data_IF_822913759643
#
_entry.id   IF_822913759643
#
_cell.length_a   1.000
_cell.length_b   1.000
_cell.length_c   1.000
_cell.angle_alpha   90.00
_cell.angle_beta   90.00
_cell.angle_gamma   90.00
#
_symmetry.space_group_name_H-M   'P 1'
#
loop_
_entity.id
_entity.type
_entity.pdbx_description
1 polymer ?
#
# COMPACT_ATOMS: atom_id res chain seq x y z
N UNK A 1 19.84 17.52 -3.85
CA UNK A 1 19.92 16.18 -4.10
C UNK A 1 18.95 15.61 -3.51
N UNK A 2 17.82 14.52 -3.90
CA UNK A 2 17.24 13.42 -3.56
C UNK A 2 17.78 12.14 -4.08
N UNK A 3 17.21 11.02 -2.97
CA UNK A 3 17.94 9.96 -3.18
C UNK A 3 17.64 9.17 -4.77
N UNK A 4 16.29 9.45 -5.03
CA UNK A 4 16.40 8.92 -6.59
C UNK A 4 16.43 9.76 -7.96
N UNK A 5 16.97 10.94 -7.85
CA UNK A 5 17.38 11.82 -8.83
C UNK A 5 18.02 11.23 -9.89
N UNK A 6 17.50 11.54 -10.83
CA UNK A 6 18.22 10.79 -12.26
C UNK A 6 17.66 9.01 -12.73
N UNK A 7 16.68 9.20 -11.87
CA UNK A 7 16.09 7.68 -11.90
C UNK A 7 14.91 7.79 -13.19
N UNK A 8 14.63 7.64 -13.85
CA UNK A 8 13.00 7.61 -14.64
C UNK A 8 12.11 6.46 -15.06
N UNK A 9 11.16 6.49 -14.44
CA UNK A 9 10.16 5.22 -14.53
C UNK A 9 8.74 5.78 -15.51
N UNK A 10 9.09 4.88 -16.16
CA UNK A 10 7.10 4.44 -16.86
C UNK A 10 6.52 3.43 -16.41
N UNK A 11 5.24 4.43 -15.80
CA UNK A 11 4.33 4.11 -14.71
C UNK A 11 3.26 3.45 -15.56
N UNK A 12 2.46 2.57 -16.21
CA UNK A 12 1.28 1.80 -17.32
C UNK A 12 0.71 1.61 -16.22
N UNK A 13 0.49 1.36 -14.68
CA UNK A 13 -0.46 0.61 -13.68
C UNK A 13 -1.33 1.46 -13.77
N UNK A 14 -2.47 0.96 -13.06
CA UNK A 14 -3.51 1.51 -13.04
C UNK A 14 -3.96 1.68 -11.15
N UNK A 15 -4.70 2.15 -10.83
CA UNK A 15 -5.67 2.05 -9.49
C UNK A 15 -4.82 2.16 -8.43
N UNK A 16 -4.70 1.66 -7.72
CA UNK A 16 -3.30 1.47 -6.52
C UNK A 16 -2.50 0.78 -6.42
N UNK A 17 -1.94 -0.56 -6.79
CA UNK A 17 -0.54 -0.83 -6.02
C UNK A 17 0.14 -0.64 -7.19
N UNK A 18 0.46 -0.67 -8.27
CA UNK A 18 1.68 0.53 -9.00
C UNK A 18 1.63 1.60 -8.63
N UNK A 19 0.39 2.78 -9.17
CA UNK A 19 0.39 3.83 -8.83
C UNK A 19 0.85 4.38 -7.47
N UNK A 20 0.66 3.50 -6.15
CA UNK A 20 1.23 3.65 -4.31
C UNK A 20 2.81 3.38 -4.54
N UNK A 21 3.36 2.21 -5.32
CA UNK A 21 4.82 2.18 -5.74
C UNK A 21 5.38 3.59 -6.33
N UNK A 22 4.97 3.94 -7.51
CA UNK A 22 5.78 4.89 -8.18
C UNK A 22 5.39 6.14 -7.25
N UNK A 23 3.89 6.20 -6.97
CA UNK A 23 4.19 7.70 -6.04
C UNK A 23 5.61 7.59 -5.12
N UNK A 24 5.92 6.40 -4.27
CA UNK A 24 6.76 6.72 -3.35
C UNK A 24 7.87 6.58 -3.87
N UNK A 25 8.46 6.10 -5.46
CA UNK A 25 9.43 6.68 -6.20
C UNK A 25 9.70 8.36 -6.56
N UNK A 26 8.55 8.69 -7.05
CA UNK A 26 7.93 10.36 -7.07
C UNK A 26 8.66 10.96 -5.78
N UNK A 27 8.06 10.77 -4.84
CA UNK A 27 8.13 11.11 -3.42
C UNK A 27 9.76 11.08 -3.13
N UNK A 28 11.11 10.63 -3.24
CA UNK A 28 12.02 10.36 -2.88
C UNK A 28 13.05 11.00 -4.84
N UNK A 29 12.37 11.33 -5.12
CA UNK A 29 13.24 12.30 -6.69
C UNK A 29 12.65 11.50 -7.94
N UNK A 30 13.11 10.36 -7.98
CA UNK A 30 12.33 9.85 -9.53
C UNK A 30 11.74 10.93 -10.38
N UNK A 31 11.75 10.71 -11.41
CA UNK A 31 10.83 11.25 -12.70
C UNK A 31 10.02 9.91 -13.02
N UNK A 32 8.81 9.90 -12.21
CA UNK A 32 7.99 9.55 -13.16
C UNK A 32 6.75 9.74 -14.06
N UNK A 33 6.73 9.05 -15.06
CA UNK A 33 5.77 9.42 -16.12
C UNK A 33 4.98 8.30 -16.48
N UNK A 34 3.71 8.84 -15.89
CA UNK A 34 2.36 7.65 -16.18
C UNK A 34 1.97 7.75 -17.44
N UNK A 35 1.87 6.23 -18.11
CA UNK A 35 1.43 6.40 -19.37
C UNK A 35 0.03 6.05 -19.29
N UNK A 36 -0.78 6.66 -20.21
CA UNK A 36 -2.26 7.01 -20.07
C UNK A 36 -2.91 6.65 -21.29
N UNK A 37 -4.09 5.46 -21.01
CA UNK A 37 -4.73 5.87 -22.60
C UNK A 37 -5.44 7.23 -22.59
N UNK A 38 -5.65 7.40 -23.83
CA UNK A 38 -6.28 8.10 -24.76
C UNK A 38 -7.88 8.61 -23.84
N UNK A 39 -8.76 9.46 -23.49
CA UNK A 39 -10.02 9.83 -23.28
C UNK A 39 -10.31 9.61 -21.79
N UNK A 40 -10.00 9.06 -21.37
CA UNK A 40 -10.60 8.02 -19.78
C UNK A 40 -9.35 8.14 -18.86
N UNK A 41 -7.95 7.84 -19.41
CA UNK A 41 -6.65 7.49 -18.38
C UNK A 41 -6.91 6.74 -17.61
N UNK A 42 -6.29 6.61 -16.38
CA UNK A 42 -6.58 5.65 -15.21
C UNK A 42 -7.87 6.04 -14.46
N UNK A 43 -8.33 4.84 -14.22
CA UNK A 43 -9.74 4.92 -13.40
C UNK A 43 -9.91 5.32 -12.05
N UNK A 44 -8.94 6.04 -11.28
CA UNK A 44 -8.88 6.55 -10.08
C UNK A 44 -8.97 7.85 -10.74
N UNK A 45 -8.69 8.27 -11.76
CA UNK A 45 -9.87 9.57 -12.06
C UNK A 45 -10.91 10.29 -11.87
N UNK A 46 -11.71 8.87 -12.11
CA UNK A 46 -13.44 9.17 -12.35
C UNK A 46 -14.08 8.79 -10.38
N UNK A 47 -13.02 8.17 -9.93
CA UNK A 47 -13.37 7.72 -8.46
C UNK A 47 -13.70 8.86 -7.46
N UNK A 48 -15.27 9.27 -7.25
CA UNK A 48 -15.52 10.18 -5.88
C UNK A 48 -14.45 9.90 -4.84
N UNK A 49 -14.48 10.95 -3.56
CA UNK A 49 -15.31 11.95 -4.06
C UNK A 49 -14.21 12.93 -4.83
N UNK A 50 -14.59 13.95 -5.68
CA UNK A 50 -14.18 15.13 -6.64
C UNK A 50 -13.52 16.50 -5.89
N UNK A 51 -12.06 16.57 -5.69
CA UNK A 51 -12.32 18.04 -5.59
C UNK A 51 -12.03 18.89 -7.19
N UNK A 52 -13.12 19.64 -7.22
CA UNK A 52 -13.25 19.91 -8.34
C UNK A 52 -13.61 18.98 -9.71
N UNK A 53 -12.75 18.91 -10.74
CA UNK A 53 -12.59 17.83 -11.82
C UNK A 53 -11.67 17.05 -11.70
N UNK A 54 -10.92 16.84 -10.18
CA UNK A 54 -10.25 16.00 -10.02
C UNK A 54 -10.70 14.71 -8.60
N UNK A 55 -10.34 13.79 -9.13
CA UNK A 55 -10.64 12.89 -8.25
C UNK A 55 -9.63 12.24 -7.29
N UNK A 56 -10.56 12.24 -5.59
CA UNK A 56 -9.26 12.63 -4.94
C UNK A 56 -8.61 11.23 -4.42
N UNK A 57 -9.19 10.14 -5.55
CA UNK A 57 -8.10 8.49 -5.20
C UNK A 57 -7.16 8.91 -6.31
N UNK A 58 -7.54 9.96 -7.12
CA UNK A 58 -5.79 9.91 -7.99
C UNK A 58 -5.19 11.05 -7.53
N UNK A 59 -5.66 12.33 -6.88
CA UNK A 59 -4.71 12.76 -5.85
C UNK A 59 -3.93 12.56 -5.05
N UNK A 60 -4.27 11.35 -4.56
CA UNK A 60 -3.61 10.73 -3.49
C UNK A 60 -2.59 9.76 -3.76
N UNK A 61 -2.57 9.50 -5.02
CA UNK A 61 -1.92 8.33 -5.45
C UNK A 61 -0.67 8.60 -6.48
N UNK A 62 -0.80 10.57 -7.06
CA UNK A 62 -0.12 10.72 -8.21
C UNK A 62 0.64 11.72 -8.05
N UNK A 63 0.67 12.78 -6.86
CA UNK A 63 1.41 13.10 -6.45
C UNK A 63 3.22 13.41 -7.23
N UNK A 64 3.41 14.29 -7.74
CA UNK A 64 5.28 14.31 -7.83
C UNK A 64 5.30 13.60 -9.46
N UNK A 65 4.05 13.54 -10.03
CA UNK A 65 4.12 12.60 -11.42
C UNK A 65 3.97 13.28 -12.69
N UNK A 66 4.37 13.19 -13.63
CA UNK A 66 4.10 13.44 -15.14
C UNK A 66 2.69 12.58 -15.52
N UNK A 67 2.18 12.77 -16.17
CA UNK A 67 0.93 12.34 -17.48
C UNK A 67 1.05 12.59 -18.82
N UNK A 68 1.38 11.39 -19.50
CA UNK A 68 1.03 11.29 -20.75
C UNK A 68 0.29 10.43 -21.05
N UNK A 69 -0.49 10.78 -22.25
CA UNK A 69 -1.59 10.02 -23.26
C UNK A 69 -0.69 9.32 -24.32
N UNK A 70 -1.11 8.27 -24.13
CA UNK A 70 -0.46 7.25 -25.55
C UNK A 70 -1.60 6.14 -25.71
N UNK A 71 -2.21 6.08 -27.18
CA UNK A 71 -2.59 5.21 -27.44
C UNK A 71 -1.66 3.75 -28.23
N UNK A 72 -1.61 2.86 -27.01
CA UNK A 72 -0.78 1.65 -26.98
C UNK A 72 -1.38 0.80 -27.90
N UNK A 73 -2.71 0.81 -28.56
CA UNK A 73 -3.44 -0.04 -29.46
C UNK A 73 -3.00 0.13 -30.75
N UNK A 74 -2.21 1.40 -31.10
CA UNK A 74 -1.43 1.97 -32.42
C UNK A 74 -0.41 1.72 -32.74
N UNK A 75 0.16 1.88 -33.89
CA UNK A 75 1.59 1.16 -33.73
C UNK A 75 2.53 2.61 -33.34
N UNK A 76 2.15 3.26 -33.83
CA UNK A 76 2.77 5.09 -33.35
C UNK A 76 2.78 5.26 -31.92
N UNK A 77 1.86 4.73 -31.18
CA UNK A 77 1.80 4.83 -29.69
C UNK A 77 2.90 3.46 -28.99
N UNK A 78 2.99 2.56 -29.75
CA UNK A 78 3.97 1.38 -29.50
C UNK A 78 5.50 2.07 -29.60
N UNK A 79 5.39 2.02 -30.83
CA UNK A 79 6.95 2.99 -31.16
C UNK A 79 7.33 4.25 -30.22
N UNK A 80 6.40 5.08 -30.03
CA UNK A 80 6.61 6.05 -29.01
C UNK A 80 6.94 5.34 -27.44
N UNK A 81 6.22 4.64 -26.96
CA UNK A 81 6.53 4.04 -25.79
C UNK A 81 8.17 3.51 -25.87
N UNK A 82 8.48 2.98 -27.08
CA UNK A 82 10.22 2.41 -26.79
C UNK A 82 10.90 3.40 -27.21
N UNK A 83 10.51 4.22 -27.66
CA UNK A 83 11.53 5.60 -27.59
C UNK A 83 11.69 6.29 -25.92
N UNK A 84 10.49 5.89 -25.36
CA UNK A 84 10.37 6.94 -24.34
C UNK A 84 11.37 5.43 -23.57
N UNK A 85 11.31 4.10 -23.21
CA UNK A 85 12.25 3.38 -23.69
C UNK A 85 13.59 2.89 -23.18
N UNK A 86 14.04 3.62 -24.27
CA UNK A 86 15.69 3.70 -24.48
C UNK A 86 16.34 4.85 -23.18
N UNK A 87 15.58 5.65 -22.66
CA UNK A 87 16.41 6.46 -21.76
C UNK A 87 15.24 6.65 -20.14
N UNK A 88 14.41 5.31 -20.42
CA UNK A 88 14.31 4.82 -19.08
C UNK A 88 14.61 3.92 -17.89
N UNK A 89 14.95 4.04 -16.52
CA UNK A 89 14.95 3.03 -15.94
C UNK A 89 14.44 2.03 -15.49
N UNK A 90 13.19 2.37 -15.17
CA UNK A 90 12.46 1.15 -14.86
C UNK A 90 10.88 1.74 -15.92
N UNK A 91 10.71 0.51 -15.74
CA UNK A 91 8.73 -0.11 -16.14
C UNK A 91 8.12 -0.77 -14.99
N UNK A 92 7.03 0.25 -14.76
CA UNK A 92 6.39 -0.74 -14.07
C UNK A 92 4.73 -0.63 -14.65
N UNK A 93 4.05 -1.81 -14.65
CA UNK A 93 3.10 -2.09 -15.06
C UNK A 93 2.33 -3.02 -14.34
N UNK A 94 0.89 -3.03 -14.94
CA UNK A 94 -0.41 -3.75 -14.00
C UNK A 94 -1.37 -4.64 -14.63
N UNK A 95 -0.99 -5.27 -15.98
CA UNK A 95 -1.74 -5.86 -17.05
C UNK A 95 -1.93 -6.81 -16.64
N UNK A 96 -2.95 -7.68 -17.42
CA UNK A 96 -3.04 -8.94 -17.24
C UNK A 96 -1.89 -9.86 -18.03
N UNK A 97 -1.48 -11.15 -17.47
CA UNK A 97 -0.01 -11.13 -18.36
C UNK A 97 -0.40 -12.35 -19.77
N UNK A 98 0.50 -11.71 -20.51
CA UNK A 98 -0.03 -11.62 -21.88
C UNK A 98 -0.32 -10.54 -22.82
N UNK A 99 -1.33 -9.23 -22.02
CA UNK A 99 -1.63 -8.09 -22.88
C UNK A 99 -0.51 -7.73 -23.65
N UNK A 100 0.08 -7.54 -22.56
CA UNK A 100 1.75 -6.00 -23.56
C UNK A 100 2.55 -6.97 -23.89
N UNK A 101 2.44 -8.56 -24.01
CA UNK A 101 3.42 -9.03 -24.64
C UNK A 101 2.45 -9.36 -26.61
N UNK A 102 1.29 -8.85 -26.57
CA UNK A 102 0.18 -8.83 -27.70
C UNK A 102 0.57 -7.59 -28.22
N UNK A 103 0.47 -6.41 -27.53
CA UNK A 103 1.14 -4.99 -28.12
C UNK A 103 2.32 -4.94 -28.41
N UNK A 104 3.48 -6.32 -28.31
CA UNK A 104 4.65 -5.73 -28.29
C UNK A 104 5.46 -4.80 -27.56
N UNK A 105 5.38 -4.82 -26.45
CA UNK A 105 6.09 -3.94 -25.50
C UNK A 105 6.24 -4.31 -24.37
N UNK A 106 6.25 -5.73 -23.84
CA UNK A 106 6.73 -6.26 -23.21
C UNK A 106 8.13 -6.42 -22.79
N UNK A 107 8.96 -7.12 -21.59
CA UNK A 107 10.39 -6.81 -21.13
C UNK A 107 10.82 -7.49 -22.45
N UNK A 108 10.67 -8.45 -22.89
CA UNK A 108 11.36 -8.78 -24.17
C UNK A 108 11.73 -7.35 -25.08
N UNK A 109 10.48 -6.70 -25.78
CA UNK A 109 10.69 -5.53 -26.21
C UNK A 109 11.50 -4.65 -26.03
N UNK A 110 11.15 -4.22 -24.44
CA UNK A 110 11.64 -3.31 -23.58
C UNK A 110 13.07 -3.83 -23.53
N UNK A 111 13.68 -4.50 -23.37
CA UNK A 111 14.93 -5.02 -23.14
C UNK A 111 15.49 -4.82 -24.61
N UNK A 112 15.24 -5.36 -25.41
CA UNK A 112 15.74 -5.06 -26.91
C UNK A 112 16.44 -3.56 -27.17
N UNK A 113 15.54 -2.92 -27.04
CA UNK A 113 15.80 -1.64 -27.20
C UNK A 113 16.48 -0.87 -26.40
N UNK A 114 16.66 -1.09 -24.79
CA UNK A 114 17.65 -0.54 -23.11
C UNK A 114 17.65 -2.11 -22.24
N UNK A 115 19.06 -2.56 -22.71
CA UNK A 115 19.48 -3.93 -21.86
C UNK A 115 19.42 -3.84 -20.33
N UNK A 116 19.51 -2.58 -19.80
CA UNK A 116 19.16 -2.11 -18.33
C UNK A 116 17.97 -2.04 -17.85
N UNK A 117 16.85 -2.15 -18.48
CA UNK A 117 15.63 -1.76 -18.21
C UNK A 117 15.68 -2.75 -17.44
N UNK A 118 14.87 -2.44 -16.02
CA UNK A 118 13.96 -2.93 -14.95
C UNK A 118 12.77 -3.01 -15.37
N UNK A 119 12.05 -4.35 -15.89
CA UNK A 119 10.37 -4.39 -15.91
C UNK A 119 9.82 -5.01 -14.85
N UNK A 120 8.86 -4.02 -14.06
CA UNK A 120 8.31 -4.34 -12.95
C UNK A 120 6.55 -4.81 -13.17
N UNK A 121 6.13 -6.31 -12.83
CA UNK A 121 4.63 -6.60 -13.35
C UNK A 121 4.19 -6.74 -12.03
N UNK A 122 3.08 -6.11 -11.61
CA UNK A 122 2.13 -6.09 -10.41
C UNK A 122 1.26 -7.17 -10.91
N UNK A 123 0.49 -8.47 -10.67
CA UNK A 123 -0.31 -9.05 -11.15
C UNK A 123 -1.16 -9.95 -9.97
N UNK A 124 -2.03 -10.16 -10.06
CA UNK A 124 -3.07 -10.56 -8.94
C UNK A 124 -2.66 -11.93 -8.40
N UNK A 125 -2.35 -12.76 -9.12
CA UNK A 125 -1.55 -14.13 -9.05
C UNK A 125 -0.47 -14.80 -9.47
N UNK A 126 0.48 -13.76 -9.83
CA UNK A 126 2.14 -13.57 -10.62
C UNK A 126 1.71 -14.33 -12.36
N UNK A 127 2.47 -14.38 -12.90
CA UNK A 127 2.43 -14.77 -14.43
C UNK A 127 2.30 -16.53 -14.73
N UNK A 128 2.37 -17.28 -13.79
CA UNK A 128 2.63 -18.57 -13.74
C UNK A 128 1.26 -19.21 -12.84
N UNK A 129 1.13 -20.23 -12.36
CA UNK A 129 -0.09 -21.15 -12.63
C UNK A 129 -1.76 -21.26 -12.80
N UNK A 130 -2.40 -21.94 -12.59
CA UNK A 130 -3.96 -21.97 -12.75
C UNK A 130 -4.72 -20.27 -12.90
N UNK A 131 -4.30 -19.58 -11.87
CA UNK A 131 -5.28 -18.11 -11.40
C UNK A 131 -4.07 -17.06 -12.60
N UNK A 132 -3.05 -17.36 -12.97
CA UNK A 132 -2.15 -16.23 -13.73
C UNK A 132 -3.20 -15.75 -14.42
N UNK A 133 -4.39 -15.96 -15.15
CA UNK A 133 -5.40 -14.88 -15.89
C UNK A 133 -6.44 -14.44 -14.76
N UNK A 134 -6.95 -15.01 -14.01
CA UNK A 134 -8.32 -14.29 -13.33
C UNK A 134 -7.81 -13.06 -12.93
N UNK A 135 -9.15 -12.46 -13.00
CA UNK A 135 -9.34 -11.25 -12.57
C UNK A 135 -10.12 -11.75 -10.78
N UNK A 136 -9.56 -10.79 -10.48
CA UNK A 136 -9.46 -10.52 -8.86
C UNK A 136 -9.37 -9.08 -8.28
N UNK A 137 -9.58 -8.75 -6.82
CA UNK A 137 -9.50 -7.40 -6.49
C UNK A 137 -8.82 -7.90 -5.02
N UNK A 138 -8.40 -7.08 -4.17
CA UNK A 138 -7.58 -7.07 -3.09
C UNK A 138 -8.53 -8.27 -1.68
N UNK A 139 -9.21 -8.24 -1.85
CA UNK A 139 -10.38 -9.24 -1.28
C UNK A 139 -10.19 -10.53 -1.38
N UNK A 140 -10.13 -10.86 -3.08
CA UNK A 140 -9.95 -12.12 -3.32
C UNK A 140 -8.70 -13.14 -3.12
N UNK A 141 -7.56 -12.29 -3.41
CA UNK A 141 -6.43 -12.03 -3.13
C UNK A 141 -5.82 -12.50 -1.46
N UNK A 142 -6.46 -11.78 -0.37
CA UNK A 142 -6.16 -12.38 0.87
C UNK A 142 -7.09 -13.11 1.47
N UNK A 143 -8.61 -13.60 0.94
CA UNK A 143 -9.23 -14.71 1.31
C UNK A 143 -8.42 -15.94 0.56
N UNK A 144 -7.94 -16.08 -0.48
CA UNK A 144 -7.38 -17.05 -1.14
C UNK A 144 -5.88 -17.50 -0.17
N UNK A 145 -5.44 -16.80 0.02
CA UNK A 145 -4.35 -16.71 1.00
C UNK A 145 -4.42 -16.99 2.25
N UNK A 146 -5.60 -17.04 2.80
CA UNK A 146 -6.24 -17.50 4.27
C UNK A 146 -6.44 -16.38 4.94
N UNK A 147 -5.91 -14.84 5.10
CA UNK A 147 -6.12 -13.72 6.10
C UNK A 147 -7.43 -13.68 6.71
N UNK A 148 -8.42 -13.71 5.18
CA UNK A 148 -9.82 -13.44 5.93
C UNK A 148 -10.29 -14.30 6.40
N UNK A 149 -9.61 -15.84 6.55
CA UNK A 149 -10.52 -16.63 7.26
C UNK A 149 -10.48 -16.44 8.90
N UNK A 150 -9.08 -15.65 9.37
CA UNK A 150 -8.31 -15.27 10.37
C UNK A 150 -9.02 -14.48 11.26
N UNK A 151 -9.55 -13.47 10.08
CA UNK A 151 -10.04 -12.44 10.18
C UNK A 151 -11.25 -12.02 10.75
N UNK A 152 -11.93 -11.05 12.26
CA UNK A 152 -13.30 -11.21 12.42
C UNK A 152 -13.47 -11.82 14.54
N UNK A 153 -14.70 -12.06 14.53
CA UNK A 153 -15.06 -12.96 15.98
C UNK A 153 -14.74 -14.26 15.44
N UNK A 154 -14.85 -15.01 16.92
CA UNK A 154 -14.57 -16.46 16.94
C UNK A 154 -16.02 -17.06 16.49
N UNK A 155 -17.04 -16.39 16.63
CA UNK A 155 -18.54 -17.46 16.54
C UNK A 155 -19.39 -16.41 15.10
N UNK A 156 -18.18 -15.16 14.51
CA UNK A 156 -18.40 -14.37 13.51
C UNK A 156 -18.43 -14.77 12.12
N UNK A 157 -18.50 -14.50 11.28
CA UNK A 157 -18.59 -14.32 9.80
C UNK A 157 -17.19 -13.91 9.68
N UNK A 158 -16.25 -14.61 8.76
CA UNK A 158 -15.20 -13.77 8.37
C UNK A 158 -15.14 -12.03 7.77
N UNK A 159 -14.20 -11.36 8.84
CA UNK A 159 -14.58 -9.65 8.38
C UNK A 159 -14.12 -9.37 7.30
N UNK A 160 -14.28 -8.70 6.72
CA UNK A 160 -13.66 -7.51 5.44
C UNK A 160 -12.91 -7.16 6.41
N UNK A 161 -11.50 -7.17 6.03
CA UNK A 161 -10.53 -5.80 6.08
C UNK A 161 -10.61 -3.93 5.36
N UNK A 162 -10.61 -3.22 6.46
CA UNK A 162 -11.16 -1.62 5.98
C UNK A 162 -9.75 -1.44 5.38
N UNK A 163 -8.78 -1.68 4.85
CA UNK A 163 -7.56 -1.56 4.35
C UNK A 163 -7.19 -3.09 3.37
N UNK A 164 -6.80 -1.99 2.12
CA UNK A 164 -6.28 -2.80 0.84
C UNK A 164 -4.85 -3.73 0.85
N UNK A 165 -5.14 -4.89 1.82
CA UNK A 165 -4.07 -5.10 2.06
C UNK A 165 -2.88 -5.81 1.45
N UNK A 166 -3.62 -6.86 0.51
CA UNK A 166 -2.66 -7.56 -0.58
C UNK A 166 -2.22 -6.08 -1.41
N UNK A 167 -2.71 -5.46 -2.17
CA UNK A 167 -2.39 -4.28 -3.06
C UNK A 167 -1.21 -3.08 -2.27
N UNK A 168 -1.66 -2.87 -0.80
CA UNK A 168 -0.94 -2.20 -0.39
C UNK A 168 0.95 -2.26 -0.40
N UNK A 169 0.34 -3.94 0.15
CA UNK A 169 1.76 -4.61 0.33
C UNK A 169 2.62 -4.82 -0.41
N UNK A 170 1.72 -5.39 -1.99
CA UNK A 170 2.14 -5.77 -3.05
C UNK A 170 3.16 -4.81 -3.78
N UNK A 171 2.72 -2.86 -3.26
CA UNK A 171 3.18 -1.62 -3.80
C UNK A 171 4.31 -2.12 -3.23
N UNK A 172 4.55 -1.94 -1.81
CA UNK A 172 5.61 -1.79 -1.12
C UNK A 172 6.85 -2.94 -1.57
N UNK A 173 6.06 -3.95 -1.89
CA UNK A 173 7.36 -5.47 -1.97
C UNK A 173 7.69 -4.85 -3.60
N UNK A 174 7.03 -4.46 -4.66
CA UNK A 174 7.29 -3.53 -6.08
C UNK A 174 8.48 -2.86 -5.97
N UNK A 175 8.48 -1.80 -4.85
CA UNK A 175 9.01 -0.70 -4.48
C UNK A 175 10.63 -0.92 -4.45
N UNK A 176 10.38 -2.15 -3.25
CA UNK A 176 11.94 -2.86 -2.49
C UNK A 176 12.74 -3.62 -3.70
N UNK A 177 11.76 -4.47 -4.47
CA UNK A 177 12.44 -4.83 -5.21
C UNK A 177 13.02 -4.19 -6.63
N UNK A 178 11.82 -3.23 -7.07
CA UNK A 178 12.89 -2.05 -8.07
C UNK A 178 14.16 -1.47 -7.45
N UNK A 179 14.16 -1.47 -6.47
CA UNK A 179 15.30 -0.45 -5.59
C UNK A 179 16.69 -1.56 -5.56
N UNK A 180 16.26 -3.22 -5.26
CA UNK A 180 17.42 -4.35 -5.37
C UNK A 180 17.71 -4.33 -7.09
N UNK A 181 16.81 -3.96 -7.65
CA UNK A 181 17.23 -4.59 -9.29
C UNK A 181 18.13 -3.25 -9.76
N UNK A 182 17.87 -1.70 -9.20
CA UNK A 182 18.35 -0.96 -9.48
C UNK A 182 19.89 -1.08 -9.56
N UNK A 183 20.05 -1.34 -8.09
CA UNK A 183 21.25 -1.61 -7.22
C UNK A 183 22.23 -2.59 -8.04
N UNK A 184 21.83 -4.01 -8.66
CA UNK A 184 22.19 -4.76 -9.26
C UNK A 184 22.11 -4.01 -11.62
N UNK A 185 21.76 -3.20 -11.55
CA UNK A 185 22.04 -2.70 -12.68
C UNK A 185 22.75 -1.46 -12.75
N UNK A 186 23.04 -1.30 -11.93
CA UNK A 186 24.15 -0.08 -11.63
C UNK A 186 25.65 -0.65 -11.41
N UNK A 187 25.63 -2.39 -10.84
CA UNK A 187 26.96 -3.29 -10.88
C UNK A 187 27.77 -3.77 -11.82
N UNK A 188 25.98 -3.79 -12.80
CA UNK A 188 26.24 -4.97 -13.99
C UNK A 188 25.94 -4.53 -15.07
N UNK A 189 25.33 -3.24 -15.13
CA UNK A 189 25.13 -2.74 -16.63
C UNK A 189 23.66 -3.81 -17.28
N UNK A 190 23.21 -4.44 -16.31
CA UNK A 190 22.13 -5.17 -16.90
C UNK A 190 20.56 -4.99 -16.13
N UNK A 191 19.84 -5.09 -16.87
CA UNK A 191 18.57 -5.29 -16.01
C UNK A 191 17.72 -5.95 -15.74
N UNK A 192 16.78 -6.30 -15.31
CA UNK A 192 15.46 -7.64 -15.44
C UNK A 192 14.59 -7.27 -15.22
N UNK A 193 13.67 -8.56 -15.01
CA UNK A 193 12.19 -8.35 -15.26
C UNK A 193 12.21 -8.95 -13.33
N UNK A 194 11.24 -8.15 -13.04
CA UNK A 194 10.17 -8.45 -12.08
C UNK A 194 8.93 -8.88 -11.56
N UNK A 195 8.04 -9.99 -11.05
CA UNK A 195 6.89 -10.67 -11.00
C UNK A 195 6.41 -10.40 -9.52
N UNK A 196 5.60 -9.33 -9.70
CA UNK A 196 4.96 -9.21 -8.06
C UNK A 196 3.49 -9.87 -8.33
N UNK A 197 3.73 -10.89 -7.50
CA UNK A 197 2.02 -11.28 -7.12
C UNK A 197 1.32 -10.86 -6.25
N UNK A 198 0.25 -10.27 -6.08
CA UNK A 198 -0.57 -9.83 -4.79
C UNK A 198 -0.78 -10.98 -4.40
N UNK A 199 -1.50 -12.10 -4.23
CA UNK A 199 -1.60 -13.43 -3.79
C UNK A 199 -0.52 -13.86 -3.29
N UNK A 200 1.11 -13.70 -3.81
CA UNK A 200 1.90 -14.02 -3.08
C UNK A 200 2.71 -13.36 -1.56
N UNK A 201 2.29 -12.07 -2.37
CA UNK A 201 2.79 -11.00 -1.11
C UNK A 201 1.71 -11.03 0.07
N UNK A 202 0.82 -11.55 -0.24
CA UNK A 202 -0.72 -11.48 1.02
C UNK A 202 0.07 -13.01 1.55
N UNK A 203 0.24 -14.09 1.21
CA UNK A 203 0.79 -14.92 2.00
C UNK A 203 2.14 -15.03 2.40
N UNK A 204 3.21 -14.31 2.32
CA UNK A 204 4.30 -13.53 2.87
C UNK A 204 3.77 -12.87 4.54
N UNK A 205 2.13 -12.37 4.75
CA UNK A 205 2.06 -11.37 5.59
C UNK A 205 1.82 -12.34 7.07
N UNK A 206 1.95 -13.73 6.84
CA UNK A 206 1.45 -14.96 7.81
C UNK A 206 2.63 -15.78 8.57
N UNK A 207 3.37 -14.76 8.42
CA UNK A 207 4.57 -15.82 9.37
C UNK A 207 4.21 -16.57 10.45
N UNK A 208 3.09 -16.13 11.32
CA UNK A 208 2.61 -16.61 12.65
C UNK A 208 1.79 -18.00 12.54
N UNK A 209 0.73 -18.11 11.24
CA UNK A 209 0.13 -19.17 11.13
C UNK A 209 0.95 -19.88 10.23
N UNK A 210 1.77 -19.48 9.67
CA UNK A 210 2.65 -20.69 8.58
C UNK A 210 3.67 -21.41 10.36
N UNK A 211 3.96 -20.63 10.96
CA UNK A 211 4.63 -21.16 12.31
C UNK A 211 3.91 -21.88 13.15
N UNK A 212 2.27 -21.83 12.88
CA UNK A 212 1.76 -22.88 13.86
C UNK A 212 1.49 -24.03 13.01
N UNK A 213 0.92 -24.06 11.83
CA UNK A 213 0.94 -24.56 10.69
C UNK A 213 2.12 -26.08 11.04
N UNK A 214 3.52 -24.96 10.14
CA UNK A 214 4.38 -26.03 9.75
C UNK A 214 4.58 -26.70 10.90
N UNK A 215 4.75 -25.89 12.20
CA UNK A 215 5.99 -26.70 13.32
C UNK A 215 4.76 -27.49 13.97
N UNK A 216 3.36 -27.41 13.84
CA UNK A 216 2.60 -28.09 14.93
C UNK A 216 1.38 -29.59 14.47
N UNK A 217 0.70 -28.74 12.32
CA UNK A 217 0.06 -28.97 11.98
C UNK A 217 -1.23 -28.13 12.56
N UNK A 218 -0.93 -27.13 13.56
CA UNK A 218 -2.77 -26.42 13.97
C UNK A 218 -3.00 -25.29 13.07
N UNK A 219 -3.58 -25.16 12.96
CA UNK A 219 -4.65 -24.45 11.90
C UNK A 219 -5.66 -23.07 12.69
N UNK A 220 -4.48 -22.02 12.10
CA UNK A 220 -4.94 -20.27 12.63
C UNK A 220 -6.49 -20.07 12.56
N UNK A 221 -7.30 -20.06 13.08
CA UNK A 221 -8.80 -19.48 12.74
C UNK A 221 -9.16 -18.40 14.22
N UNK A 222 -10.48 -17.54 13.40
CA UNK A 222 -10.46 -16.47 14.30
C UNK A 222 -11.23 -17.31 16.03
N UNK A 223 -10.24 -16.37 16.68
CA UNK A 223 -10.56 -16.78 18.17
C UNK A 223 -10.11 -18.17 18.72
N UNK A 224 -8.98 -18.88 18.04
CA UNK A 224 -8.38 -19.82 18.61
C UNK A 224 -6.71 -19.77 18.38
N UNK A 225 -6.26 -18.42 18.66
CA UNK A 225 -4.91 -18.18 18.74
C UNK A 225 -4.85 -16.57 19.39
N UNK A 226 -3.76 -16.70 19.74
CA UNK A 226 -3.25 -15.32 20.32
C UNK A 226 -3.28 -14.12 19.46
N UNK A 227 -2.85 -14.54 18.29
CA UNK A 227 -3.60 -13.13 17.08
C UNK A 227 -4.81 -12.92 16.66
N UNK A 228 -5.46 -13.90 17.17
CA UNK A 228 -7.06 -14.08 16.69
C UNK A 228 -8.51 -14.16 17.71
N UNK A 229 -7.60 -13.59 19.21
CA UNK A 229 -8.62 -12.89 20.36
C UNK A 229 -8.81 -14.20 21.30
N UNK A 230 -7.93 -15.00 21.19
CA UNK A 230 -7.46 -16.51 22.06
C UNK A 230 -7.57 -16.05 23.09
N UNK A 231 -6.53 -14.78 23.56
CA UNK A 231 -6.07 -14.55 25.02
C UNK A 231 -6.84 -13.47 25.44
N UNK A 232 -6.64 -12.95 26.46
CA UNK A 232 -7.46 -11.94 27.12
C UNK A 232 -6.21 -10.47 26.89
N UNK A 233 -4.90 -10.98 27.12
CA UNK A 233 -4.17 -9.48 27.03
C UNK A 233 -3.48 -9.54 25.53
N UNK A 234 -4.49 -10.02 24.39
CA UNK A 234 -4.32 -9.43 22.96
C UNK A 234 -5.78 -9.74 22.61
N UNK A 235 -6.66 -8.81 22.79
CA UNK A 235 -8.23 -8.64 22.17
C UNK A 235 -8.35 -7.00 22.49
N UNK A 236 -9.90 -6.65 22.20
CA UNK A 236 -10.63 -5.63 21.74
C UNK A 236 -11.50 -5.61 22.68
N UNK A 237 -11.80 -4.93 23.54
CA UNK A 237 -12.96 -4.90 24.68
C UNK A 237 -13.28 -3.20 24.53
N UNK A 238 -14.87 -3.42 24.44
CA UNK A 238 -15.76 -2.49 24.49
C UNK A 238 -16.20 -1.39 25.77
N UNK A 239 -15.63 -0.02 25.62
CA UNK A 239 -15.99 0.98 26.53
C UNK A 239 -17.85 0.75 27.16
N UNK A 240 -18.14 1.71 28.05
CA UNK A 240 -19.11 2.53 28.45
C UNK A 240 -20.08 2.77 27.23
N UNK A 241 -19.48 3.46 26.76
CA UNK A 241 -20.65 4.46 25.63
C UNK A 241 -20.44 3.15 24.40
N UNK A 242 -19.90 2.03 24.20
CA UNK A 242 -19.56 1.39 22.58
C UNK A 242 -18.55 1.38 22.02
N UNK A 243 -17.51 2.25 22.46
CA UNK A 243 -16.33 2.18 21.75
C UNK A 243 -15.45 1.78 22.06
N UNK A 244 -14.08 1.48 21.58
CA UNK A 244 -12.93 0.48 21.55
C UNK A 244 -11.82 0.81 22.11
N UNK A 245 -10.93 -0.20 22.87
CA UNK A 245 -10.26 -0.27 23.19
C UNK A 245 -9.30 -1.49 22.48
N UNK A 246 -8.22 -1.65 22.43
CA UNK A 246 -7.11 -2.54 22.14
C UNK A 246 -6.29 -2.60 23.07
N UNK A 247 -6.41 -4.14 23.31
CA UNK A 247 -5.16 -4.75 24.63
C UNK A 247 -4.63 -5.22 23.62
N UNK A 248 -2.68 -4.76 24.08
CA UNK A 248 -1.65 -5.73 23.30
C UNK A 248 -0.54 -6.15 24.67
N UNK A 249 -0.81 -6.67 25.71
CA UNK A 249 -0.63 -6.30 26.95
C UNK A 249 0.37 -8.11 27.02
N UNK A 250 0.88 -8.54 25.92
CA UNK A 250 1.67 -9.80 25.76
C UNK A 250 2.67 -10.01 26.45
N UNK A 251 3.47 -8.53 26.99
CA UNK A 251 4.55 -8.98 28.14
C UNK A 251 4.20 -9.35 29.57
N UNK A 252 4.60 -9.78 30.60
CA UNK A 252 4.03 -9.81 31.96
C UNK A 252 4.02 -8.73 32.49
N UNK A 253 4.99 -7.59 32.04
CA UNK A 253 4.78 -6.20 32.60
C UNK A 253 4.26 -5.56 32.36
N UNK A 254 3.99 -5.41 31.40
CA UNK A 254 2.50 -4.30 30.62
C UNK A 254 0.78 -5.11 31.11
N UNK A 255 0.41 -6.11 31.36
CA UNK A 255 -0.06 -6.67 31.93
C UNK A 255 0.17 -6.74 33.31
N UNK A 256 0.75 -6.38 34.01
CA UNK A 256 0.79 -6.17 35.61
C UNK A 256 0.82 -4.68 35.86
N UNK A 257 0.87 -3.86 34.69
CA UNK A 257 0.57 -2.09 34.94
C UNK A 257 -0.54 -2.03 34.40
N UNK A 258 -1.69 -2.53 33.71
CA UNK A 258 -2.79 -2.80 33.31
C UNK A 258 -3.85 -2.96 34.16
N UNK A 259 -2.88 -4.67 35.27
CA UNK A 259 -3.87 -4.96 36.36
C UNK A 259 -4.04 -3.80 37.67
N UNK A 260 -2.77 -3.27 37.72
CA UNK A 260 -2.10 -2.05 38.46
C UNK A 260 -3.38 -0.68 38.25
N UNK A 261 -3.70 -0.11 36.86
CA UNK A 261 -4.35 0.14 36.29
C UNK A 261 -5.93 0.08 36.83
N UNK A 262 -6.74 -1.21 36.79
CA UNK A 262 -7.90 -1.61 36.69
C UNK A 262 -7.97 -2.32 38.36
N UNK A 263 -7.34 -1.30 39.02
CA UNK A 263 -7.19 -1.95 40.62
C UNK A 263 -7.12 -3.57 40.92
N UNK A 264 -6.75 -4.82 39.65
CA UNK A 264 -7.32 -5.91 40.04
C UNK A 264 -5.77 -6.84 39.85
N UNK A 265 -5.12 -6.60 40.91
CA UNK A 265 -4.07 -7.34 41.18
C UNK A 265 -3.84 -8.93 41.26
N UNK A 266 -5.49 -9.58 41.29
CA UNK A 266 -5.85 -10.72 41.34
C UNK A 266 -5.55 -11.36 40.64
N UNK A 267 -5.58 -10.57 39.18
CA UNK A 267 -5.64 -10.91 38.18
C UNK A 267 -4.22 -11.05 37.39
N UNK A 268 -3.09 -10.86 37.98
CA UNK A 268 -1.47 -10.77 37.50
C UNK A 268 -0.79 -11.80 37.37
N UNK A 269 -1.23 -12.86 37.84
CA UNK A 269 -0.45 -14.56 37.53
C UNK A 269 -1.66 -15.38 37.27
N UNK A 270 -2.62 -14.79 36.43
CA UNK A 270 -3.69 -15.78 36.05
C UNK A 270 -3.50 -16.13 34.60
N UNK A 271 -2.90 -14.82 34.04
CA UNK A 271 -2.26 -14.73 32.86
C UNK A 271 -1.29 -15.64 31.82
N UNK A 272 -0.93 -16.55 33.06
CA UNK A 272 0.25 -17.41 32.60
C UNK A 272 -0.13 -18.81 32.71
N UNK A 273 -1.77 -18.98 32.75
CA UNK A 273 -2.48 -20.06 32.35
C UNK A 273 -3.40 -19.85 31.49
N UNK A 274 -2.85 -20.70 30.00
CA UNK A 274 -4.31 -20.53 28.74
C UNK A 274 -5.36 -21.07 29.42
N UNK A 275 -5.86 -21.59 30.81
CA UNK A 275 -7.27 -21.95 30.99
C UNK A 275 -7.47 -21.01 31.52
N UNK A 276 -7.01 -19.52 31.95
CA UNK A 276 -8.32 -18.39 32.26
C UNK A 276 -8.42 -17.29 31.55
N UNK A 277 -8.04 -17.68 30.33
CA UNK A 277 -7.84 -16.89 29.16
C UNK A 277 -9.62 -16.15 29.45
N UNK A 278 -10.74 -17.18 29.18
CA UNK A 278 -12.07 -16.82 29.22
C UNK A 278 -12.92 -16.08 29.99
N UNK A 279 -12.17 -16.43 31.58
CA UNK A 279 -12.27 -15.56 33.00
C UNK A 279 -12.36 -14.17 32.83
N UNK A 280 -10.61 -14.31 32.46
CA UNK A 280 -9.93 -12.57 31.74
C UNK A 280 -10.86 -12.23 30.87
N UNK A 281 -11.12 -12.65 30.10
CA UNK A 281 -12.00 -12.04 28.86
C UNK A 281 -13.03 -11.44 29.44
N UNK A 282 -13.44 -12.51 30.20
CA UNK A 282 -14.97 -11.31 31.46
C UNK A 282 -14.52 -10.79 31.63
N UNK A 283 -14.02 -10.61 33.08
CA UNK A 283 -13.13 -10.02 33.62
C UNK A 283 -13.01 -8.61 32.79
N UNK A 284 -12.00 -8.71 31.68
CA UNK A 284 -11.58 -7.45 31.41
C UNK A 284 -13.29 -6.37 30.69
N UNK A 285 -14.13 -7.43 30.07
CA UNK A 285 -14.94 -6.80 29.40
C UNK A 285 -15.92 -5.81 30.59
N UNK A 286 -15.98 -6.52 31.81
CA UNK A 286 -16.82 -5.90 32.94
C UNK A 286 -15.73 -4.79 33.39
N UNK A 287 -14.88 -4.91 33.36
CA UNK A 287 -13.59 -3.60 33.86
C UNK A 287 -13.99 -2.75 32.79
N UNK A 288 -13.49 -2.48 31.25
CA UNK A 288 -13.93 -1.53 30.62
C UNK A 288 -14.89 -0.79 30.42
N UNK A 289 -16.04 -1.86 30.47
CA UNK A 289 -17.58 -1.18 30.62
C UNK A 289 -17.57 -0.15 31.54
N UNK A 290 -16.38 -0.24 32.84
CA UNK A 290 -17.51 0.92 33.96
C UNK A 290 -16.44 2.57 33.25
N UNK A 291 -15.91 2.97 32.22
CA UNK A 291 -15.37 3.93 32.15
C UNK A 291 -15.81 4.62 30.33
N UNK A 292 -15.58 5.30 30.08
CA UNK A 292 -16.13 5.84 28.45
C UNK A 292 -14.25 6.14 28.35
N UNK A 293 -14.33 5.97 26.98
CA UNK A 293 -13.55 6.73 26.08
C UNK A 293 -12.03 7.28 26.45
N UNK A 294 -12.74 8.40 26.91
CA UNK A 294 -11.88 9.77 26.81
C UNK A 294 -11.49 9.41 28.56
N UNK A 295 -12.21 8.99 29.45
CA UNK A 295 -11.82 8.64 31.01
C UNK A 295 -10.54 7.70 30.86
N UNK A 296 -10.52 6.58 29.93
CA UNK A 296 -9.67 5.50 30.13
C UNK A 296 -8.71 5.82 29.43
N UNK A 297 -8.32 6.72 28.45
CA UNK A 297 -7.17 7.79 28.16
C UNK A 297 -6.50 8.59 28.89
N UNK A 298 -7.51 9.20 29.99
CA UNK A 298 -6.78 9.54 30.87
C UNK A 298 -6.14 9.02 32.50
N UNK A 299 -6.94 7.81 32.37
CA UNK A 299 -6.47 6.81 33.66
C UNK A 299 -5.44 6.01 33.03
N UNK A 300 -4.90 5.51 31.01
CA UNK A 300 -3.91 4.63 30.95
C UNK A 300 -2.31 5.86 30.80
N UNK A 301 -2.83 7.36 30.40
CA UNK A 301 -1.92 7.92 30.18
C UNK A 301 -0.61 7.97 31.04
N UNK A 302 0.52 8.08 30.28
CA UNK A 302 2.02 7.37 30.67
C UNK A 302 2.10 6.41 31.90
N UNK A 303 1.17 5.35 31.35
CA UNK A 303 1.08 4.06 32.92
C UNK A 303 1.73 2.81 31.88
N UNK A 304 2.08 2.87 30.67
CA UNK A 304 3.56 1.73 30.03
C UNK A 304 2.60 0.18 29.86
N UNK A 305 1.03 0.20 29.33
CA UNK A 305 0.11 -0.57 29.52
C UNK A 305 -0.24 -0.98 28.41
N UNK A 306 0.14 -0.57 27.07
CA UNK A 306 0.20 -1.24 26.12
C UNK A 306 -1.34 -1.15 25.43
N UNK A 307 -2.35 -0.71 25.98
CA UNK A 307 -3.81 -0.32 25.88
C UNK A 307 -3.95 0.71 25.01
N UNK A 308 -4.47 0.79 23.93
CA UNK A 308 -4.61 2.14 23.08
C UNK A 308 -6.19 2.24 22.42
N UNK A 309 -6.80 3.71 22.53
CA UNK A 309 -8.48 3.58 21.70
C UNK A 309 -8.24 3.06 20.44
N UNK A 310 -9.28 2.30 20.21
CA UNK A 310 -9.92 1.99 18.82
C UNK A 310 -10.16 3.58 17.91
N UNK A 311 -9.70 4.38 17.19
CA UNK A 311 -10.08 5.58 16.48
C UNK A 311 -10.80 5.42 15.16
N UNK A 312 -11.27 6.15 15.18
CA UNK A 312 -12.19 6.08 13.75
C UNK A 312 -10.49 7.11 12.64
N UNK A 313 -11.18 7.48 11.10
CA UNK A 313 -10.31 7.85 10.38
C UNK A 313 -10.23 9.52 10.98
N UNK A 314 -11.15 10.15 11.35
CA UNK A 314 -10.94 11.49 11.42
C UNK A 314 -10.21 12.03 12.97
N UNK A 315 -10.69 10.99 13.70
CA UNK A 315 -9.88 11.32 15.21
C UNK A 315 -8.05 11.02 14.98
N UNK A 316 -7.57 10.07 13.99
CA UNK A 316 -6.75 9.30 13.60
C UNK A 316 -5.51 10.49 13.10
N UNK A 317 -6.15 11.47 12.40
CA UNK A 317 -5.79 12.38 11.50
C UNK A 317 -5.91 13.62 12.70
N UNK A 318 -6.68 13.92 13.37
CA UNK A 318 -6.74 14.45 14.62
C UNK A 318 -5.43 14.22 15.96
N UNK A 319 -5.08 13.52 15.98
CA UNK A 319 -4.59 12.52 16.97
C UNK A 319 -2.70 13.72 16.97
N UNK A 320 -2.40 13.56 17.99
CA UNK A 320 -1.24 14.37 18.56
C UNK A 320 0.16 13.90 17.84
N UNK A 321 0.14 12.26 17.92
CA UNK A 321 1.22 11.72 17.42
C UNK A 321 1.11 11.19 15.82
N UNK A 322 -0.01 11.97 14.80
CA UNK A 322 -0.34 12.04 13.52
C UNK A 322 0.17 13.21 13.33
N UNK A 323 0.14 14.34 13.96
CA UNK A 323 0.65 15.82 13.71
C UNK A 323 2.40 15.86 13.49
N UNK A 324 2.90 15.41 15.31
CA UNK A 324 3.67 15.40 15.36
C UNK A 324 4.69 14.27 14.51
N UNK A 325 4.53 13.59 13.39
CA UNK A 325 5.08 12.82 12.37
C UNK A 325 4.84 13.68 10.92
N UNK A 326 4.16 14.92 11.24
CA UNK A 326 3.48 15.11 9.78
C UNK A 326 2.75 14.52 8.85
N UNK A 327 1.65 13.65 9.21
CA UNK A 327 1.09 12.41 8.91
C UNK A 327 0.06 13.20 7.71
N UNK A 328 -0.08 14.26 8.01
CA UNK A 328 -1.30 15.33 6.97
C UNK A 328 -0.63 16.13 6.29
N UNK A 329 -0.18 16.09 5.20
CA UNK A 329 0.03 17.27 4.27
C UNK A 329 -1.05 18.43 4.04
N UNK A 330 -0.70 19.74 3.90
CA UNK A 330 -1.74 20.35 3.41
C UNK A 330 -1.03 20.98 2.10
N UNK A 331 -1.80 20.69 0.58
CA UNK A 331 -1.13 20.96 -0.45
C UNK A 331 -1.95 22.27 -0.58
N UNK A 332 -0.99 23.24 -1.19
CA UNK A 332 -1.65 24.31 -1.66
C UNK A 332 -1.56 24.41 -3.40
N UNK A 333 -2.22 24.27 -3.93
CA UNK A 333 -2.04 24.50 -5.28
C UNK A 333 -2.96 25.72 -6.07
N UNK A 334 -2.57 26.66 -6.71
CA UNK A 334 -3.22 27.90 -7.48
C UNK A 334 -4.83 27.80 -8.43
N UNK A 335 -4.65 25.99 -8.73
CA UNK A 335 -6.00 25.88 -9.39
C UNK A 335 -6.73 25.00 -7.98
N UNK A 336 -6.70 23.91 -7.53
CA UNK A 336 -7.13 23.41 -6.58
C UNK A 336 -7.46 24.33 -5.11
N UNK A 337 -6.93 24.89 -5.02
CA UNK A 337 -6.70 26.00 -3.39
C UNK A 337 -6.28 24.96 -2.48
N UNK A 338 -6.56 24.90 -1.25
CA UNK A 338 -5.37 23.72 -0.09
C UNK A 338 -6.27 22.54 0.04
N UNK A 339 -5.53 21.66 0.10
CA UNK A 339 -6.32 20.27 -0.22
C UNK A 339 -5.01 19.62 1.06
N UNK A 340 -5.70 18.23 1.51
CA UNK A 340 -5.03 17.27 2.39
C UNK A 340 -4.62 16.39 1.83
N UNK A 341 -3.43 15.52 2.22
CA UNK A 341 -2.74 14.19 1.17
C UNK A 341 -2.04 14.01 2.96
N UNK A 342 -2.17 12.05 2.42
CA UNK A 342 -1.22 11.65 3.24
C UNK A 342 0.16 11.77 3.27
N UNK A 343 1.06 11.71 4.34
CA UNK A 343 2.26 12.07 4.57
C UNK A 343 3.40 11.61 4.23
N UNK A 344 4.24 11.31 4.44
CA UNK A 344 5.34 10.76 4.17
C UNK A 344 5.81 9.68 5.37
N UNK A 345 5.41 8.29 5.34
CA UNK A 345 5.98 7.57 6.48
C UNK A 345 7.05 6.84 6.25
N UNK A 346 8.45 7.35 5.20
CA UNK A 346 9.54 6.92 5.50
C UNK A 346 10.36 8.64 5.63
N UNK A 347 11.23 8.44 6.75
CA UNK A 347 11.92 9.73 7.19
C UNK A 347 13.35 9.15 6.85
N UNK A 348 13.37 9.87 5.69
CA UNK A 348 15.43 9.61 5.44
C UNK A 348 15.91 11.19 5.82
N UNK A 349 16.94 11.20 6.46
CA UNK A 349 17.73 12.33 7.67
C UNK A 349 18.74 12.92 6.68
N UNK A 350 18.83 12.15 4.99
CA UNK A 350 20.15 13.18 4.27
C UNK A 350 19.20 13.35 2.93
N UNK A 351 18.03 12.39 2.29
CA UNK A 351 17.18 12.50 1.33
C UNK A 351 15.60 12.87 1.72
N UNK A 352 15.41 13.67 2.53
CA UNK A 352 13.86 13.27 2.78
C UNK A 352 13.07 13.68 1.74
N UNK A 353 11.78 13.07 1.68
CA UNK A 353 10.98 12.94 0.63
C UNK A 353 10.44 14.15 0.55
N UNK A 354 9.33 14.68 -0.67
CA UNK A 354 8.95 15.95 -1.07
C UNK A 354 7.91 16.08 -1.92
N UNK A 355 7.06 16.65 -1.67
CA UNK A 355 6.20 16.98 -2.20
C UNK A 355 6.19 18.59 -3.02
N UNK A 356 6.36 18.12 -4.78
CA UNK A 356 7.05 19.20 -5.57
C UNK A 356 5.53 19.76 -6.09
N UNK A 357 4.94 18.77 -6.49
CA UNK A 357 3.64 19.37 -7.47
C UNK A 357 2.60 18.28 -7.00
N UNK A 358 1.28 18.70 -7.11
CA UNK A 358 -0.06 18.05 -7.60
C UNK A 358 -0.23 16.94 -8.47
N UNK A 359 -1.03 15.72 -8.28
CA UNK A 359 -0.94 15.08 -9.05
C UNK A 359 -1.72 15.73 -11.17
N UNK A 360 -0.99 15.13 -11.64
CA UNK A 360 -1.15 15.64 -13.15
C UNK A 360 -2.56 15.44 -13.49
N UNK A 361 -3.18 16.67 -14.72
CA UNK A 361 -3.75 16.38 -15.31
C UNK A 361 -3.59 14.90 -16.41
N UNK A 362 -4.98 14.46 -16.87
CA UNK A 362 -4.78 13.41 -18.05
C UNK A 362 -3.45 14.30 -19.32
N UNK A 363 -2.72 13.91 -19.57
CA UNK A 363 -1.80 13.89 -20.61
C UNK A 363 -1.70 15.65 -20.77
N UNK A 364 -1.11 15.94 -19.45
CA UNK A 364 -1.14 17.28 -19.08
C UNK A 364 0.53 17.73 -19.53
N UNK A 365 1.38 16.31 -19.52
CA UNK A 365 2.61 16.83 -20.07
C UNK A 365 2.82 16.03 -21.18
N UNK A 366 2.03 15.41 -22.06
CA UNK A 366 2.32 14.71 -23.06
C UNK A 366 3.49 15.40 -24.25
N UNK A 367 2.55 16.64 -24.68
CA UNK A 367 3.63 17.47 -25.56
C UNK A 367 5.32 17.57 -25.18
N UNK A 368 5.31 17.59 -23.71
CA UNK A 368 6.66 18.19 -23.48
C UNK A 368 7.54 16.94 -23.59
N UNK A 369 7.03 15.67 -23.22
CA UNK A 369 7.72 14.70 -22.53
C UNK A 369 7.86 13.94 -23.78
N UNK A 370 7.37 13.33 -25.09
CA UNK A 370 7.38 13.24 -26.43
C UNK A 370 8.30 13.81 -27.38
N UNK A 371 8.34 15.33 -27.48
CA UNK A 371 9.25 16.27 -28.13
C UNK A 371 10.83 16.13 -27.79
N UNK A 372 10.32 15.66 -26.13
CA UNK A 372 12.04 15.40 -25.98
C UNK A 372 12.48 13.79 -25.94
N UNK A 373 11.93 13.11 -25.99
CA UNK A 373 11.96 11.36 -26.16
C UNK A 373 12.09 11.16 -28.01
N UNK A 374 11.65 11.52 -28.70
CA UNK A 374 11.28 11.30 -29.80
C UNK A 374 12.13 12.38 -30.95
N UNK A 375 12.64 11.45 -31.35
CA UNK A 375 13.28 12.65 -32.72
C UNK A 375 12.86 12.95 -34.09
N UNK A 376 12.16 11.57 -34.66
CA UNK A 376 11.08 11.18 -35.58
C UNK A 376 10.31 12.29 -35.60
N UNK A 377 10.34 13.28 -36.60
CA UNK A 377 9.05 14.48 -36.37
C UNK A 377 7.53 13.41 -36.85
N UNK A 378 7.80 12.33 -37.43
CA UNK A 378 6.52 11.84 -38.53
C UNK A 378 6.25 11.17 -37.26
N UNK A 379 7.25 10.27 -36.78
CA UNK A 379 6.70 8.98 -35.09
C UNK A 379 6.04 10.21 -34.13
N UNK A 380 6.22 11.59 -34.02
CA UNK A 380 5.85 12.27 -32.90
C UNK A 380 4.63 13.09 -33.05
N UNK A 381 4.41 13.46 -34.79
CA UNK A 381 3.01 13.99 -34.95
C UNK A 381 2.12 12.87 -35.04
N UNK A 382 2.47 11.65 -35.41
CA UNK A 382 1.78 10.73 -35.14
C UNK A 382 1.17 10.36 -34.16
N UNK A 383 2.02 10.43 -32.90
CA UNK A 383 1.64 10.28 -31.46
C UNK A 383 1.02 10.58 -31.19
N UNK A 384 1.38 11.96 -31.35
CA UNK A 384 0.39 13.04 -30.96
C UNK A 384 -1.28 13.23 -31.08
N UNK A 385 -1.36 13.08 -32.03
CA UNK A 385 -2.54 12.80 -32.95
C UNK A 385 -3.57 11.46 -32.27
N UNK A 386 -2.94 11.12 -31.50
CA UNK A 386 -3.82 9.58 -31.12
C UNK A 386 -4.36 10.13 -29.78
N UNK A 387 -4.86 11.26 -29.80
CA UNK A 387 -5.27 11.39 -28.34
C UNK A 387 -7.06 11.42 -28.12
#
# INVERSE_FOLDING_TARGET
>A
MQALEGIRVLDLSRLLPGPYCTMLLADFGAEVIKIEEPGRGDYARSFPPFLKDFGYWHLQLNRNKKSVVLNLKSDAGRRAFLELVKTADVVVESYRPGVLTKLGIDYAAAKAVNPRIIYCSLTGYGKKGPLAKQADHDIGYVSLAGITAMSGEAQGKPAISGVLMADMNASMAAGMSIMIALRHAQMTGEGQEIDISLYNVAMTLMPGAASLYFGSGFVAERGNNWLTGANANYNIYATKEGRYLAVGCLEKKFWSNLCAVLQRPDMTDLIDDDANHDYLKQQLTLEFAKHTLPEWEQLLAGKDTCVTPVLDFAEAVAAEQTKANDMVLNVEDAELGIYRQLGFAMKLSATPAALKKRAPRLGEDTQQVLSQAIADEKLLAEALQTK
#
